data_IF_025681829327
#
_entry.id   IF_025681829327
#
_cell.length_a   1.000
_cell.length_b   1.000
_cell.length_c   1.000
_cell.angle_alpha   90.00
_cell.angle_beta   90.00
_cell.angle_gamma   90.00
#
_symmetry.space_group_name_H-M   'P 1'
#
loop_
_entity.id
_entity.type
_entity.pdbx_description
1 polymer ?
#
# COMPACT_ATOMS: atom_id res chain seq x y z
N UNK A 1 -3.73 44.54 -36.40
CA UNK A 1 -2.46 44.53 -35.14
C UNK A 1 -2.56 44.70 -33.60
N UNK A 2 -3.17 46.28 -33.71
CA UNK A 2 -4.06 46.75 -32.36
C UNK A 2 -4.84 45.61 -31.68
N UNK A 3 -5.99 45.11 -32.76
CA UNK A 3 -7.21 44.65 -32.57
C UNK A 3 -6.30 43.16 -32.48
N UNK A 4 -5.55 42.45 -33.23
CA UNK A 4 -4.92 41.15 -32.88
C UNK A 4 -4.44 41.20 -31.18
N UNK A 5 -3.89 41.89 -31.42
CA UNK A 5 -3.07 42.30 -29.90
C UNK A 5 -3.73 42.21 -28.81
N UNK A 6 -5.14 43.05 -28.76
CA UNK A 6 -6.45 43.00 -27.60
C UNK A 6 -6.74 41.29 -27.79
N UNK A 7 -7.00 41.12 -28.96
CA UNK A 7 -7.36 39.47 -28.52
C UNK A 7 -6.71 38.60 -27.84
N UNK A 8 -5.45 38.68 -28.39
CA UNK A 8 -4.62 38.01 -27.42
C UNK A 8 -4.27 37.88 -25.94
N UNK A 9 -4.37 39.32 -25.57
CA UNK A 9 -4.34 39.77 -24.63
C UNK A 9 -5.23 39.04 -23.55
N UNK A 10 -6.39 39.16 -24.24
CA UNK A 10 -7.84 38.98 -23.77
C UNK A 10 -7.98 37.35 -23.84
N UNK A 11 -7.44 36.49 -24.36
CA UNK A 11 -7.65 35.09 -24.73
C UNK A 11 -6.38 34.59 -23.74
N UNK A 12 -5.04 35.22 -23.09
CA UNK A 12 -4.34 35.18 -22.30
C UNK A 12 -4.65 35.00 -21.34
N UNK A 13 -5.47 36.05 -20.85
CA UNK A 13 -5.94 36.50 -19.66
C UNK A 13 -7.09 35.83 -19.01
N UNK A 14 -8.01 35.40 -19.82
CA UNK A 14 -8.63 34.09 -19.73
C UNK A 14 -8.38 32.64 -19.37
N UNK A 15 -7.23 32.28 -20.12
CA UNK A 15 -6.27 31.06 -19.89
C UNK A 15 -5.66 31.03 -18.51
N UNK A 16 -5.16 32.68 -18.61
CA UNK A 16 -4.45 32.71 -16.98
C UNK A 16 -5.31 32.37 -15.78
N UNK A 17 -6.36 32.94 -16.25
CA UNK A 17 -7.63 32.83 -14.62
C UNK A 17 -8.31 31.39 -14.56
N UNK A 18 -8.55 30.70 -15.62
CA UNK A 18 -8.76 29.51 -15.53
C UNK A 18 -7.69 28.58 -15.10
N UNK A 19 -6.20 28.47 -15.37
CA UNK A 19 -4.97 28.14 -15.10
C UNK A 19 -4.78 27.96 -13.49
N UNK A 20 -5.13 29.46 -12.96
CA UNK A 20 -5.08 29.42 -11.55
C UNK A 20 -6.45 28.94 -10.57
N UNK A 21 -7.87 28.99 -11.56
CA UNK A 21 -8.80 28.23 -10.46
C UNK A 21 -8.69 26.89 -10.89
N UNK A 22 -8.12 26.29 -11.76
CA UNK A 22 -7.57 24.82 -12.01
C UNK A 22 -6.56 24.41 -10.76
N UNK A 23 -5.41 25.02 -10.72
CA UNK A 23 -4.38 24.86 -9.41
C UNK A 23 -4.72 25.04 -8.72
N UNK A 24 -5.71 25.96 -7.68
CA UNK A 24 -6.32 26.21 -6.75
C UNK A 24 -7.99 25.39 -6.03
N UNK A 25 -8.09 24.85 -7.23
CA UNK A 25 -9.18 23.87 -7.16
C UNK A 25 -8.85 22.36 -6.54
N UNK A 26 -9.67 22.20 -4.92
CA UNK A 26 -8.81 20.91 -4.47
C UNK A 26 -9.69 20.21 -5.05
N UNK A 27 -11.22 20.11 -5.91
CA UNK A 27 -11.83 18.90 -6.10
C UNK A 27 -11.03 18.38 -8.09
N UNK A 28 -10.40 19.35 -8.50
CA UNK A 28 -9.97 19.50 -9.60
C UNK A 28 -10.02 17.86 -10.16
N UNK A 29 -10.30 17.87 -11.03
CA UNK A 29 -9.71 16.55 -12.14
C UNK A 29 -8.34 16.20 -12.29
N UNK A 30 -7.37 15.08 -12.37
CA UNK A 30 -5.89 16.08 -12.29
C UNK A 30 -5.33 15.90 -13.67
N UNK A 31 -6.09 15.28 -14.64
CA UNK A 31 -5.86 15.46 -15.78
C UNK A 31 -6.12 17.22 -16.52
N UNK A 32 -7.03 17.56 -15.41
CA UNK A 32 -6.77 19.29 -16.31
C UNK A 32 -5.73 19.81 -16.42
N UNK A 33 -4.55 19.29 -15.87
CA UNK A 33 -3.62 20.22 -15.32
C UNK A 33 -2.73 19.86 -16.83
N UNK A 34 -2.44 18.68 -17.42
CA UNK A 34 -1.79 18.80 -18.78
C UNK A 34 -2.46 19.28 -20.00
N UNK A 35 -3.98 19.35 -20.30
CA UNK A 35 -4.88 19.62 -20.83
C UNK A 35 -5.11 21.14 -21.06
N UNK A 36 -4.85 21.81 -19.78
CA UNK A 36 -5.37 23.69 -19.66
C UNK A 36 -3.65 24.26 -19.93
N UNK A 37 -2.56 22.94 -19.50
CA UNK A 37 -1.50 23.81 -20.14
C UNK A 37 -1.10 23.86 -21.48
N UNK A 38 -1.97 22.59 -21.99
CA UNK A 38 -1.53 22.59 -23.61
C UNK A 38 -2.37 23.65 -24.74
N UNK A 39 -3.46 24.31 -23.59
CA UNK A 39 -4.07 25.12 -24.05
C UNK A 39 -3.40 26.50 -24.54
N UNK A 40 -2.23 26.65 -23.68
CA UNK A 40 -1.41 27.95 -24.01
C UNK A 40 -0.85 27.92 -24.91
N UNK A 41 -0.13 26.89 -25.66
CA UNK A 41 0.66 26.46 -26.58
C UNK A 41 0.37 27.28 -27.97
N UNK A 42 -0.89 27.66 -28.76
CA UNK A 42 -0.60 28.48 -29.74
C UNK A 42 -1.15 29.88 -29.16
N UNK A 43 -1.64 30.55 -28.05
CA UNK A 43 -1.86 31.83 -27.89
C UNK A 43 -0.43 32.33 -27.41
N UNK A 44 0.36 31.42 -26.79
CA UNK A 44 1.83 31.84 -26.43
C UNK A 44 2.59 31.84 -27.89
N UNK A 45 2.45 31.40 -28.85
CA UNK A 45 2.95 31.31 -29.81
C UNK A 45 2.75 32.46 -30.67
N UNK A 46 1.24 32.24 -30.85
CA UNK A 46 0.96 33.64 -31.96
C UNK A 46 1.06 34.95 -31.29
N UNK A 47 1.34 35.52 -29.68
CA UNK A 47 1.74 36.44 -29.26
C UNK A 47 3.11 36.83 -29.53
N UNK A 48 4.00 35.87 -29.20
CA UNK A 48 5.42 35.58 -29.50
C UNK A 48 5.17 36.42 -30.56
N UNK A 49 4.88 36.05 -32.08
CA UNK A 49 5.44 36.28 -33.52
C UNK A 49 4.44 37.92 -33.14
N UNK A 50 3.65 38.32 -32.91
CA UNK A 50 3.06 39.29 -33.12
C UNK A 50 3.77 40.34 -32.40
N UNK A 51 4.32 39.83 -31.09
CA UNK A 51 5.45 40.98 -30.51
C UNK A 51 6.81 40.86 -31.02
N UNK A 52 7.09 40.87 -32.48
CA UNK A 52 8.34 40.46 -32.80
C UNK A 52 8.11 41.87 -33.75
N UNK A 53 6.82 42.01 -34.40
CA UNK A 53 6.66 43.13 -35.65
C UNK A 53 5.97 44.45 -35.26
N UNK A 54 5.48 44.14 -33.81
CA UNK A 54 4.78 45.41 -32.99
C UNK A 54 6.01 46.40 -32.62
N UNK A 55 5.80 47.79 -32.40
CA UNK A 55 6.28 48.51 -31.79
C UNK A 55 6.88 48.19 -30.57
N UNK A 56 8.18 48.44 -30.04
CA UNK A 56 8.53 47.83 -28.25
C UNK A 56 8.00 49.30 -27.00
N UNK A 57 7.44 50.46 -28.03
CA UNK A 57 7.08 51.49 -27.04
C UNK A 57 5.52 51.33 -27.37
N UNK A 58 4.85 50.64 -28.04
CA UNK A 58 3.47 50.27 -28.11
C UNK A 58 2.54 50.06 -27.11
N UNK A 59 1.72 50.30 -26.33
CA UNK A 59 1.26 50.15 -24.83
C UNK A 59 0.72 48.67 -24.72
N UNK A 60 -0.15 48.36 -25.81
CA UNK A 60 -0.78 47.43 -26.04
C UNK A 60 0.45 46.13 -26.55
N UNK A 61 2.22 46.62 -27.04
CA UNK A 61 2.84 45.73 -27.06
C UNK A 61 3.61 45.27 -25.35
N UNK A 62 3.11 46.68 -25.04
CA UNK A 62 3.90 46.22 -23.32
C UNK A 62 3.28 45.61 -22.36
N UNK A 63 1.93 45.82 -22.58
CA UNK A 63 0.87 44.89 -21.57
C UNK A 63 0.76 43.54 -22.29
N UNK A 64 0.72 43.31 -23.59
CA UNK A 64 0.85 41.73 -24.28
C UNK A 64 2.06 40.96 -23.43
N UNK A 65 3.43 41.80 -23.55
CA UNK A 65 4.56 41.32 -23.25
C UNK A 65 4.29 41.05 -21.37
N UNK A 66 3.84 41.88 -20.68
CA UNK A 66 3.59 41.14 -19.16
C UNK A 66 2.96 40.32 -19.28
N UNK A 67 1.46 40.09 -20.06
CA UNK A 67 0.47 38.41 -19.87
C UNK A 67 1.33 37.60 -20.48
N UNK A 68 2.16 37.86 -21.55
CA UNK A 68 3.03 36.48 -21.89
C UNK A 68 4.04 35.58 -21.20
N UNK A 69 4.85 36.49 -20.44
CA UNK A 69 4.90 36.24 -19.42
C UNK A 69 4.77 35.62 -18.08
N UNK A 70 3.35 36.19 -17.91
CA UNK A 70 2.76 35.32 -16.38
C UNK A 70 2.33 34.02 -17.00
N UNK A 71 1.07 34.30 -18.16
CA UNK A 71 1.16 33.04 -18.86
C UNK A 71 2.03 31.80 -19.11
N UNK A 72 3.34 32.25 -19.53
CA UNK A 72 4.78 31.01 -19.21
C UNK A 72 4.91 30.44 -18.47
N UNK A 73 4.59 31.70 -17.15
CA UNK A 73 5.21 30.64 -15.75
C UNK A 73 4.12 30.10 -15.23
N UNK A 74 2.87 30.28 -15.24
CA UNK A 74 1.25 29.83 -14.74
C UNK A 74 1.45 27.96 -15.80
N UNK A 75 1.90 28.17 -17.20
CA UNK A 75 2.00 26.85 -18.10
C UNK A 75 3.03 26.04 -17.30
N UNK A 76 4.03 26.73 -17.10
CA UNK A 76 5.26 26.13 -16.37
C UNK A 76 4.60 25.49 -15.51
N UNK A 77 4.11 25.80 -14.42
CA UNK A 77 3.47 25.41 -13.31
C UNK A 77 2.20 24.55 -13.56
N UNK A 78 1.35 24.46 -14.88
CA UNK A 78 0.82 23.31 -14.54
C UNK A 78 1.12 21.70 -15.33
N UNK A 79 2.11 22.26 -16.24
CA UNK A 79 2.95 21.17 -16.78
C UNK A 79 3.49 20.37 -15.93
N UNK A 80 4.31 21.28 -14.19
CA UNK A 80 4.88 20.83 -13.28
C UNK A 80 3.84 19.61 -12.47
N UNK A 81 2.79 20.40 -12.47
CA UNK A 81 1.96 19.65 -11.30
C UNK A 81 1.41 18.20 -12.33
N UNK A 82 0.94 18.45 -13.84
CA UNK A 82 0.55 17.33 -14.32
C UNK A 82 1.47 15.93 -14.56
N UNK A 83 2.82 16.32 -14.23
CA UNK A 83 4.01 15.61 -13.81
C UNK A 83 4.32 15.31 -12.96
N UNK A 84 4.19 16.08 -11.66
CA UNK A 84 3.94 15.53 -10.41
C UNK A 84 2.74 14.57 -10.17
N UNK A 85 1.66 14.63 -10.95
CA UNK A 85 0.29 13.95 -10.66
C UNK A 85 0.73 12.36 -11.54
N UNK A 86 1.38 12.07 -12.79
CA UNK A 86 1.88 11.04 -13.43
C UNK A 86 3.18 10.37 -12.18
N UNK A 87 4.08 11.29 -11.63
CA UNK A 87 4.21 10.08 -11.00
C UNK A 87 3.75 10.14 -9.65
N UNK A 88 2.80 10.45 -9.09
CA UNK A 88 1.64 10.37 -7.80
C UNK A 88 1.10 8.84 -8.05
N UNK A 89 0.50 8.67 -9.58
CA UNK A 89 -0.03 7.37 -10.05
C UNK A 89 0.92 6.24 -10.18
N UNK A 90 1.83 6.47 -10.94
CA UNK A 90 2.72 5.32 -11.29
C UNK A 90 3.84 4.94 -9.86
N UNK A 91 3.78 5.94 -8.42
CA UNK A 91 4.14 5.53 -7.42
C UNK A 91 3.36 4.62 -6.12
N UNK A 92 1.95 5.36 -6.24
CA UNK A 92 0.54 4.81 -5.81
C UNK A 92 0.29 3.36 -6.45
N UNK A 93 0.86 2.70 -7.65
CA UNK A 93 0.09 1.83 -8.52
C UNK A 93 1.23 0.74 -8.16
N UNK A 94 2.40 1.59 -8.03
CA UNK A 94 4.05 0.60 -7.77
C UNK A 94 3.53 -0.03 -5.91
N UNK A 95 2.87 1.19 -5.34
CA UNK A 95 2.73 0.76 -3.80
C UNK A 95 1.70 -0.27 -3.33
N UNK A 96 0.62 -0.48 -3.87
CA UNK A 96 -0.70 -1.04 -4.48
C UNK A 96 0.26 -2.60 -4.26
N UNK A 97 0.73 -2.75 -5.85
CA UNK A 97 1.33 -4.04 -6.22
C UNK A 97 2.53 -4.78 -5.37
N UNK A 98 2.95 -3.51 -4.32
CA UNK A 98 4.50 -4.47 -2.97
C UNK A 98 2.93 -4.45 -2.38
N UNK A 99 1.80 -3.91 -1.64
CA UNK A 99 1.15 -4.54 -0.86
C UNK A 99 0.60 -5.95 -1.00
N UNK A 100 0.02 -5.84 -2.30
CA UNK A 100 -0.73 -6.99 -2.78
C UNK A 100 0.26 -8.57 -2.78
N UNK A 101 1.57 -8.20 -3.32
CA UNK A 101 2.58 -8.81 -3.56
C UNK A 101 3.10 -9.69 -1.66
N UNK A 102 2.90 -8.54 -0.18
CA UNK A 102 3.25 -8.96 1.01
C UNK A 102 1.62 -9.69 1.40
N UNK A 103 0.33 -9.15 1.15
CA UNK A 103 -0.54 -9.73 1.59
C UNK A 103 -0.29 -11.85 1.16
N UNK A 104 0.10 -12.21 0.25
CA UNK A 104 -0.01 -13.45 -0.27
C UNK A 104 0.68 -14.05 1.00
N UNK A 105 1.09 -13.90 1.69
CA UNK A 105 1.67 -15.40 2.61
C UNK A 105 0.30 -15.07 3.85
N UNK A 106 -0.14 -14.01 3.89
CA UNK A 106 -1.67 -14.01 4.80
C UNK A 106 -2.43 -14.95 4.33
N UNK A 107 -3.15 -15.10 2.58
CA UNK A 107 -4.11 -15.99 2.03
C UNK A 107 -3.43 -16.94 1.92
N UNK A 108 -2.37 -17.43 1.55
CA UNK A 108 -2.01 -19.06 1.57
C UNK A 108 -1.77 -19.43 2.60
N UNK A 109 -1.61 -19.01 4.54
CA UNK A 109 -1.28 -19.73 5.03
C UNK A 109 -2.76 -19.53 5.87
N UNK A 110 -3.75 -18.10 6.24
CA UNK A 110 -5.01 -18.21 6.47
C UNK A 110 -5.95 -19.18 6.20
N UNK A 111 -5.59 -19.70 4.58
CA UNK A 111 -6.75 -20.53 4.43
C UNK A 111 -6.35 -22.17 4.10
N UNK A 112 -4.75 -22.19 5.21
CA UNK A 112 -4.75 -23.70 5.29
C UNK A 112 -5.51 -24.58 6.33
N UNK A 113 -5.82 -25.69 6.10
CA UNK A 113 -6.89 -26.90 7.16
C UNK A 113 -5.42 -26.95 8.31
N UNK A 114 -6.38 -27.92 9.38
CA UNK A 114 -5.52 -28.64 10.25
C UNK A 114 -3.89 -29.16 8.99
N UNK A 115 -3.10 -29.60 9.86
CA UNK A 115 -1.38 -29.54 9.24
C UNK A 115 -0.68 -30.29 10.38
N UNK A 116 0.19 -30.85 10.25
CA UNK A 116 1.08 -31.23 11.71
C UNK A 116 1.65 -30.45 12.33
N UNK A 117 2.18 -30.06 13.16
CA UNK A 117 2.88 -29.19 14.62
C UNK A 117 4.52 -28.45 13.55
N UNK A 118 5.15 -29.51 12.74
CA UNK A 118 6.52 -29.25 12.09
C UNK A 118 5.63 -27.78 10.99
N UNK A 119 4.80 -28.26 10.42
CA UNK A 119 4.09 -27.16 9.63
C UNK A 119 3.53 -25.96 9.30
N UNK A 120 2.85 -26.07 10.49
CA UNK A 120 2.14 -25.03 11.35
C UNK A 120 4.01 -24.11 12.10
N UNK A 121 4.71 -24.30 12.30
CA UNK A 121 5.75 -24.05 12.59
C UNK A 121 6.63 -23.15 11.65
N UNK A 122 6.79 -24.02 10.75
CA UNK A 122 7.34 -23.39 9.30
C UNK A 122 6.51 -22.08 8.44
N UNK A 123 5.31 -22.41 8.84
CA UNK A 123 4.35 -21.34 7.98
C UNK A 123 4.26 -20.24 9.09
N UNK A 124 4.73 -19.96 9.97
CA UNK A 124 5.03 -19.11 11.45
C UNK A 124 5.65 -18.37 11.54
N UNK A 125 7.22 -18.82 10.82
CA UNK A 125 8.24 -18.49 10.61
C UNK A 125 8.06 -17.42 9.16
N UNK A 126 7.63 -17.73 8.25
CA UNK A 126 7.33 -17.60 6.98
C UNK A 126 6.52 -16.23 7.69
N UNK A 127 5.13 -16.24 8.40
CA UNK A 127 4.55 -15.09 8.73
C UNK A 127 5.20 -14.34 9.08
N UNK A 128 6.15 -14.26 10.23
CA UNK A 128 7.16 -13.40 11.02
C UNK A 128 8.06 -12.73 10.30
N UNK A 129 8.65 -13.18 8.93
CA UNK A 129 9.20 -12.69 8.22
C UNK A 129 8.84 -11.92 7.34
N UNK A 130 7.65 -12.41 6.83
CA UNK A 130 6.61 -11.43 5.28
C UNK A 130 6.38 -9.94 6.05
N UNK A 131 5.83 -10.20 7.82
CA UNK A 131 5.02 -9.08 8.15
C UNK A 131 6.58 -7.90 8.66
N UNK A 132 7.77 -8.67 9.00
CA UNK A 132 9.01 -7.67 9.41
C UNK A 132 9.20 -6.75 7.61
N UNK A 133 9.26 -7.79 6.46
CA UNK A 133 9.41 -7.06 5.56
C UNK A 133 8.09 -6.08 5.15
N UNK A 134 6.61 -5.82 5.67
CA UNK A 134 5.94 -4.84 5.71
C UNK A 134 6.60 -3.64 6.11
N UNK A 135 7.90 -3.33 6.73
CA UNK A 135 8.28 -1.92 7.20
C UNK A 135 9.14 -1.62 5.69
N UNK A 136 9.38 -2.04 5.06
CA UNK A 136 9.55 -1.77 3.51
C UNK A 136 8.52 -0.86 2.60
N UNK A 137 7.27 -0.76 2.94
CA UNK A 137 6.37 0.15 2.37
C UNK A 137 6.48 1.65 3.27
N UNK A 138 7.36 1.62 4.57
CA UNK A 138 6.85 3.19 4.96
C UNK A 138 7.89 4.02 4.36
N UNK A 139 9.04 3.29 3.73
CA UNK A 139 9.67 4.17 2.28
C UNK A 139 8.44 4.98 1.03
N UNK A 140 7.59 3.79 0.66
CA UNK A 140 6.43 4.39 -0.37
C UNK A 140 5.88 5.35 0.22
N UNK A 141 4.78 4.85 1.36
CA UNK A 141 4.15 6.28 1.93
C UNK A 141 4.77 7.16 2.16
N UNK A 142 6.13 7.07 2.33
CA UNK A 142 6.84 8.65 2.68
C UNK A 142 6.75 9.63 1.43
N UNK A 143 7.16 8.45 0.09
CA UNK A 143 7.04 9.21 -0.67
C UNK A 143 6.08 9.64 -1.62
N UNK A 144 4.68 8.94 -1.22
CA UNK A 144 3.46 9.60 -1.84
C UNK A 144 2.80 10.23 -1.02
N UNK A 145 3.24 10.55 0.17
CA UNK A 145 2.91 11.97 1.16
C UNK A 145 3.81 13.06 0.94
N UNK A 146 4.86 13.13 0.15
CA UNK A 146 5.63 13.83 -0.28
C UNK A 146 4.97 14.35 -1.20
N UNK A 147 4.50 13.97 -2.40
CA UNK A 147 4.36 13.88 -4.21
C UNK A 147 2.79 14.22 -3.65
N UNK A 148 2.12 14.28 -2.13
CA UNK A 148 0.40 14.75 -2.36
C UNK A 148 0.57 15.81 -1.94
N UNK A 149 2.02 16.11 -1.29
CA UNK A 149 1.94 17.49 -0.33
C UNK A 149 2.52 18.18 -1.55
N UNK A 150 3.06 18.39 -2.80
CA UNK A 150 3.26 19.05 -3.87
C UNK A 150 2.15 18.93 -4.53
N UNK A 151 1.09 18.54 -4.55
CA UNK A 151 0.35 18.34 -5.53
C UNK A 151 -1.40 19.37 -5.05
N UNK A 152 -0.96 19.72 -3.32
CA UNK A 152 -1.63 20.72 -2.81
C UNK A 152 -2.40 21.75 -3.66
N UNK A 153 -3.74 22.02 -3.41
CA UNK A 153 -4.88 21.16 -2.63
C UNK A 153 -5.30 20.11 -3.01
N UNK A 154 -4.85 19.38 -4.15
CA UNK A 154 -5.21 18.03 -4.71
C UNK A 154 -6.20 17.02 -3.86
N UNK A 155 -7.49 16.97 -3.50
CA UNK A 155 -8.21 16.02 -2.58
C UNK A 155 -8.08 14.28 -2.74
N UNK A 156 -7.87 14.35 -4.15
CA UNK A 156 -7.89 12.78 -4.46
C UNK A 156 -6.83 12.01 -4.57
N UNK A 157 -5.29 12.59 -4.47
CA UNK A 157 -4.22 12.44 -3.85
C UNK A 157 -4.16 12.47 -2.48
N UNK A 158 -4.68 12.89 -1.79
CA UNK A 158 -4.89 13.33 -0.17
C UNK A 158 -5.92 11.52 0.06
N UNK A 159 -6.84 11.38 -0.55
CA UNK A 159 -7.83 10.34 -0.23
C UNK A 159 -6.82 9.25 -0.78
N UNK A 160 -6.48 8.91 -1.81
CA UNK A 160 -5.38 8.28 -2.29
C UNK A 160 -4.58 7.48 -1.46
N UNK A 161 -3.95 8.71 -0.73
CA UNK A 161 -2.69 8.30 0.65
C UNK A 161 -3.23 7.96 2.00
N UNK A 162 -4.48 8.19 2.27
CA UNK A 162 -5.25 8.27 3.22
C UNK A 162 -5.81 6.70 3.35
N UNK A 163 -6.27 6.33 2.28
CA UNK A 163 -7.01 4.85 1.48
C UNK A 163 -5.84 3.59 2.06
N UNK A 164 -4.77 4.41 1.31
CA UNK A 164 -2.86 3.60 0.88
C UNK A 164 -2.66 2.97 2.62
N UNK A 165 -2.21 4.02 3.88
CA UNK A 165 -2.06 3.93 5.15
C UNK A 165 -2.81 3.47 5.49
N UNK A 166 -4.33 3.18 5.59
CA UNK A 166 -5.41 2.29 5.91
C UNK A 166 -4.82 1.00 6.10
N UNK A 167 -4.80 0.42 4.41
CA UNK A 167 -4.93 -0.43 4.28
C UNK A 167 -3.51 -1.57 4.42
N UNK A 168 -2.34 -0.70 4.82
CA UNK A 168 -1.33 -0.90 5.18
C UNK A 168 -1.42 -1.44 6.79
N UNK A 169 -1.94 -0.47 7.65
CA UNK A 169 -2.17 -0.45 8.70
C UNK A 169 -3.47 -2.01 9.09
N UNK A 170 -4.20 -2.15 8.19
CA UNK A 170 -5.04 -3.05 8.53
C UNK A 170 -4.14 -4.60 7.73
N UNK A 171 -3.41 -4.51 6.85
CA UNK A 171 -2.47 -6.05 6.29
C UNK A 171 -1.54 -6.16 7.94
N UNK A 172 -0.91 -5.26 8.52
CA UNK A 172 -0.29 -5.30 9.68
C UNK A 172 -1.03 -6.02 10.70
N UNK A 173 -2.24 -5.36 11.00
CA UNK A 173 -3.36 -6.13 11.58
C UNK A 173 -3.56 -7.64 11.88
N UNK A 174 -3.87 -8.04 10.40
CA UNK A 174 -3.73 -8.97 10.01
C UNK A 174 -2.72 -10.22 10.33
N UNK A 175 -1.73 -9.72 10.46
CA UNK A 175 -0.56 -10.82 10.32
C UNK A 175 -0.28 -10.94 11.96
N UNK A 176 -0.48 -10.08 12.53
CA UNK A 176 -0.43 -9.66 13.97
C UNK A 176 -1.65 -10.65 15.08
N UNK A 177 -2.45 -10.54 14.13
CA UNK A 177 -3.51 -12.05 14.71
C UNK A 177 -3.06 -13.47 13.85
N UNK A 178 -3.11 -12.98 12.63
CA UNK A 178 -2.67 -14.37 12.87
C UNK A 178 -1.29 -15.41 13.17
N UNK A 179 -0.66 -14.68 13.19
CA UNK A 179 0.88 -15.20 14.10
C UNK A 179 0.42 -15.45 15.63
N UNK A 180 -0.67 -14.23 16.22
CA UNK A 180 -0.82 -14.73 17.48
C UNK A 180 -1.76 -16.58 17.31
N UNK A 181 -2.63 -16.24 16.94
CA UNK A 181 -3.39 -17.35 16.27
C UNK A 181 -2.76 -18.92 16.28
N UNK A 182 -1.57 -18.61 15.96
CA UNK A 182 -0.98 -20.02 15.43
C UNK A 182 0.49 -20.36 16.48
N UNK A 183 0.59 -19.32 17.30
CA UNK A 183 1.32 -19.45 18.38
C UNK A 183 0.41 -20.02 19.55
N UNK A 184 -0.54 -19.80 19.44
CA UNK A 184 -1.56 -20.16 20.72
C UNK A 184 -1.99 -21.77 20.17
N UNK A 185 -2.37 -22.05 18.82
CA UNK A 185 -1.81 -23.40 18.28
C UNK A 185 -1.15 -24.41 18.51
N UNK A 186 0.08 -23.68 18.49
CA UNK A 186 1.43 -24.50 18.87
C UNK A 186 1.75 -24.84 20.49
N UNK A 187 1.23 -23.99 21.07
CA UNK A 187 1.22 -23.88 22.26
C UNK A 187 0.20 -25.24 23.09
N UNK A 188 -1.19 -25.19 22.72
CA UNK A 188 -1.86 -25.65 22.55
C UNK A 188 -1.67 -27.61 22.22
N UNK A 189 -1.39 -27.63 21.17
CA UNK A 189 -0.59 -29.05 20.64
C UNK A 189 0.15 -29.55 21.10
N UNK A 190 1.37 -28.58 21.95
CA UNK A 190 2.55 -28.75 22.81
C UNK A 190 2.07 -29.17 24.08
N UNK A 191 1.05 -28.52 24.77
CA UNK A 191 0.27 -29.08 26.39
C UNK A 191 -0.44 -30.62 25.82
N UNK A 192 -1.02 -30.93 24.67
CA UNK A 192 -1.71 -32.20 23.97
C UNK A 192 -0.89 -33.23 24.03
N UNK A 193 0.52 -33.14 23.69
CA UNK A 193 1.45 -34.05 23.35
C UNK A 193 1.50 -34.48 24.40
N UNK A 194 2.01 -33.40 25.35
CA UNK A 194 2.94 -33.57 26.75
C UNK A 194 1.45 -34.23 27.77
N UNK A 195 0.42 -34.29 27.46
CA UNK A 195 -0.60 -35.22 28.35
C UNK A 195 -0.65 -35.90 27.51
N UNK A 196 -0.74 -36.42 26.24
CA UNK A 196 -0.89 -37.92 25.79
C UNK A 196 0.71 -38.85 26.09
N UNK A 197 1.64 -37.84 26.38
CA UNK A 197 2.84 -38.90 26.65
C UNK A 197 2.88 -39.90 27.87
N UNK A 198 2.38 -38.57 28.58
CA UNK A 198 1.52 -38.93 30.06
C UNK A 198 0.99 -40.14 30.14
N UNK A 199 -0.11 -40.02 29.95
CA UNK A 199 -1.09 -41.19 29.70
C UNK A 199 -0.29 -42.60 29.41
N UNK A 200 0.14 -42.22 28.36
CA UNK A 200 1.20 -43.67 27.45
C UNK A 200 1.81 -44.13 28.64
N UNK A 201 2.40 -43.70 29.38
CA UNK A 201 3.34 -43.64 30.37
C UNK A 201 2.54 -44.66 31.69
N UNK A 202 1.31 -43.93 31.67
CA UNK A 202 0.22 -44.09 33.03
C UNK A 202 -0.11 -45.57 32.26
N UNK A 203 -0.27 -45.86 31.42
CA UNK A 203 -1.15 -47.37 30.67
C UNK A 203 -0.06 -48.10 30.55
N UNK A 204 0.93 -48.35 30.09
CA UNK A 204 2.04 -48.90 29.67
C UNK A 204 2.73 -49.29 31.83
N UNK A 205 2.84 -48.20 32.17
CA UNK A 205 3.07 -49.18 33.84
C UNK A 205 1.65 -49.46 34.25
N UNK A 206 0.15 -49.69 33.95
CA UNK A 206 -1.10 -50.34 34.46
C UNK A 206 -1.30 -51.83 33.65
N UNK A 207 -0.39 -51.68 32.61
CA UNK A 207 -0.51 -52.71 31.83
C UNK A 207 0.65 -54.03 32.28
N UNK A 208 2.01 -53.23 32.75
CA UNK A 208 3.06 -54.17 32.93
C UNK A 208 2.42 -54.15 34.50
N UNK A 209 1.43 -53.86 35.50
CA UNK A 209 1.27 -54.06 36.79
C UNK A 209 -0.08 -55.75 36.68
N UNK A 210 -0.99 -55.16 35.93
CA UNK A 210 -1.60 -56.06 35.12
C UNK A 210 -0.98 -57.79 35.24
N UNK A 211 -0.11 -57.42 34.00
CA UNK A 211 0.41 -59.04 33.36
C UNK A 211 1.40 -59.11 34.44
N UNK A 212 2.14 -58.86 35.46
CA UNK A 212 2.88 -59.66 37.12
C UNK A 212 1.80 -59.97 37.63
N UNK A 213 0.87 -59.53 37.82
CA UNK A 213 -0.40 -60.09 38.38
C UNK A 213 -1.11 -61.28 38.01
N UNK A 214 -1.46 -61.45 36.58
CA UNK A 214 -1.70 -62.32 36.24
C UNK A 214 -0.63 -63.65 36.36
N UNK A 215 0.86 -63.50 36.45
CA UNK A 215 1.99 -63.76 36.54
C UNK A 215 1.85 -64.71 37.64
N UNK A 216 1.65 -64.30 38.67
CA UNK A 216 1.51 -64.36 40.17
C UNK A 216 0.30 -65.25 40.31
N UNK A 217 -0.71 -65.08 39.78
CA UNK A 217 -1.82 -65.97 39.73
C UNK A 217 -1.49 -67.00 39.41
N UNK A 218 -1.25 -67.06 37.63
CA UNK A 218 -0.90 -68.56 37.36
C UNK A 218 0.33 -69.55 38.19
N UNK A 219 1.08 -69.05 38.62
CA UNK A 219 1.73 -69.43 39.81
C UNK A 219 1.43 -69.84 40.81
N UNK A 220 0.13 -69.20 41.56
CA UNK A 220 -0.48 -69.90 42.65
C UNK A 220 -1.43 -70.73 42.31
N UNK A 221 -1.90 -70.70 41.26
CA UNK A 221 -2.22 -71.66 40.99
C UNK A 221 -1.64 -73.34 40.38
N UNK A 222 -0.87 -73.18 39.87
CA UNK A 222 0.39 -73.88 39.63
C UNK A 222 0.52 -74.98 40.83
N UNK A 223 0.99 -74.17 41.93
CA UNK A 223 1.16 -74.44 43.19
C UNK A 223 0.47 -74.84 43.73
N UNK A 224 -0.96 -74.85 43.69
CA UNK A 224 -2.34 -75.39 44.22
C UNK A 224 -2.12 -76.87 43.43
N UNK A 225 -2.79 -76.83 42.36
CA UNK A 225 -2.84 -78.27 41.42
C UNK A 225 -1.45 -78.91 41.71
N UNK A 226 -0.76 -78.72 42.31
CA UNK A 226 0.58 -79.77 42.88
C UNK A 226 0.56 -80.92 44.31
N UNK A 227 -0.26 -79.59 45.23
CA UNK A 227 -0.45 -80.16 46.30
C UNK A 227 -2.06 -80.95 46.27
N UNK A 228 -2.74 -81.00 45.39
CA UNK A 228 -4.24 -81.65 45.69
C UNK A 228 -4.34 -83.04 44.00
#
# INVERSE_FOLDING_TARGET
MHEDGNQLYDELNALIKEGQEVLNDAESIPTIYATTSDAFMNPLEAATELLKIMPENDEIAIRLKTTVKDAKALQANLSHHANLWSQFVDERDNATDQLETKRKPLDEIGNKHIRPYEQVADDLDKLKKAAEELNDLRSLMSKLQNLCEQLDPLETAYADVRFYDVDVEQTQQQYEDLISLMNNELHDENILNESTQQLAKELEYLNGKLSIEQIVREQLEEVILLYF
#
